data_IF_643207049871
#
_entry.id   IF_643207049871
#
_cell.length_a   1.000
_cell.length_b   1.000
_cell.length_c   1.000
_cell.angle_alpha   90.00
_cell.angle_beta   90.00
_cell.angle_gamma   90.00
#
_symmetry.space_group_name_H-M   'P 1'
#
loop_
_entity.id
_entity.type
_entity.pdbx_description
1 polymer ?
#
# COMPACT_ATOMS: atom_id res chain seq x y z
N UNK A 1 41.15 -31.90 21.72
CA UNK A 1 40.04 -30.87 21.83
C UNK A 1 40.38 -29.50 20.53
N UNK A 2 39.56 -30.00 19.51
CA UNK A 2 39.57 -29.16 18.37
C UNK A 2 38.33 -28.99 17.37
N UNK A 3 36.94 -28.97 18.02
CA UNK A 3 35.86 -28.70 17.15
C UNK A 3 35.03 -27.62 18.17
N UNK A 4 35.17 -26.67 17.85
CA UNK A 4 34.07 -25.18 18.42
C UNK A 4 34.07 -23.83 17.42
N UNK A 5 34.13 -23.97 16.54
CA UNK A 5 33.43 -23.19 15.44
C UNK A 5 32.98 -23.07 14.09
N UNK A 6 31.61 -24.08 14.71
CA UNK A 6 30.81 -23.95 13.61
C UNK A 6 29.41 -23.81 13.47
N UNK A 7 28.96 -22.60 14.30
CA UNK A 7 27.85 -22.07 15.00
C UNK A 7 27.69 -20.74 14.58
N UNK A 8 27.44 -20.46 13.68
CA UNK A 8 27.26 -19.13 12.72
C UNK A 8 26.39 -19.59 11.82
N UNK A 9 24.68 -20.36 12.38
CA UNK A 9 23.79 -20.73 11.55
C UNK A 9 22.87 -19.86 11.48
N UNK A 10 23.20 -18.94 10.36
CA UNK A 10 22.05 -18.26 9.59
C UNK A 10 20.85 -17.83 10.51
N UNK A 11 20.76 -16.78 11.52
CA UNK A 11 18.94 -16.22 11.71
C UNK A 11 19.22 -14.67 10.63
N UNK A 12 18.99 -15.22 9.05
CA UNK A 12 18.46 -14.84 8.66
C UNK A 12 17.17 -15.13 8.55
N UNK A 13 16.27 -14.01 9.66
CA UNK A 13 15.02 -13.66 9.90
C UNK A 13 14.63 -13.37 8.50
N UNK A 14 13.75 -14.59 8.10
CA UNK A 14 13.38 -14.04 6.60
C UNK A 14 12.27 -12.63 7.46
N UNK A 15 12.45 -11.58 7.27
CA UNK A 15 11.35 -10.74 7.07
C UNK A 15 10.43 -10.99 6.15
N UNK A 16 9.20 -11.32 6.69
CA UNK A 16 8.08 -11.36 6.01
C UNK A 16 7.35 -10.44 5.38
N UNK A 17 7.75 -10.06 3.65
CA UNK A 17 6.69 -9.05 3.36
C UNK A 17 5.64 -8.89 3.21
N UNK A 18 4.78 -8.10 3.71
CA UNK A 18 3.77 -8.09 3.44
C UNK A 18 3.32 -7.26 2.24
N UNK A 19 2.96 -8.32 1.26
CA UNK A 19 2.98 -7.66 0.12
C UNK A 19 1.34 -7.72 -0.22
N UNK A 20 0.99 -6.87 -0.94
CA UNK A 20 -0.78 -7.09 -1.33
C UNK A 20 -1.07 -8.30 -2.68
N UNK A 21 -2.02 -9.41 -2.40
CA UNK A 21 -2.05 -10.47 -2.78
C UNK A 21 -3.55 -10.45 -3.67
N UNK A 22 -3.49 -11.34 -4.93
CA UNK A 22 -4.54 -11.01 -5.42
C UNK A 22 -6.00 -11.97 -4.54
N UNK A 23 -6.98 -11.19 -5.39
CA UNK A 23 -8.33 -11.62 -4.85
C UNK A 23 -8.40 -11.68 -3.48
N UNK A 24 -7.89 -10.71 -2.66
CA UNK A 24 -7.76 -10.41 -1.26
C UNK A 24 -8.08 -9.28 -1.26
N UNK A 25 -9.40 -9.21 -0.48
CA UNK A 25 -10.02 -7.58 0.51
C UNK A 25 -8.58 -7.09 1.31
N UNK A 26 -8.94 -6.48 0.99
CA UNK A 26 -7.67 -5.17 2.36
C UNK A 26 -8.77 -3.67 2.64
N UNK A 27 -8.73 -3.43 3.86
CA UNK A 27 -8.73 -2.52 4.54
C UNK A 27 -7.87 -1.53 4.86
N UNK A 28 -7.99 -0.47 3.95
CA UNK A 28 -6.22 0.58 3.92
C UNK A 28 -6.91 2.04 5.04
N UNK A 29 -6.60 2.53 6.23
CA UNK A 29 -6.83 3.61 6.73
C UNK A 29 -5.72 4.69 6.27
N UNK A 30 -6.27 6.18 6.02
CA UNK A 30 -5.47 6.94 5.50
C UNK A 30 -4.32 7.74 7.17
N UNK A 31 -3.43 7.54 6.73
CA UNK A 31 -2.29 7.89 8.23
C UNK A 31 -1.67 9.38 8.32
N UNK A 32 -1.67 9.89 6.65
CA UNK A 32 -1.50 10.87 6.70
C UNK A 32 -2.01 11.41 5.10
N UNK A 33 -1.58 12.83 4.53
CA UNK A 33 -1.36 13.56 3.65
C UNK A 33 -0.58 14.19 3.58
N UNK A 34 0.23 14.68 1.88
CA UNK A 34 0.90 15.70 1.73
C UNK A 34 -0.42 16.79 0.94
N UNK A 35 0.11 17.62 1.51
CA UNK A 35 -1.13 19.40 0.71
C UNK A 35 -0.05 19.99 0.45
N UNK A 36 0.04 20.24 -0.76
CA UNK A 36 1.64 21.24 -1.05
C UNK A 36 2.48 21.22 -0.46
N UNK A 37 3.29 20.01 -0.44
CA UNK A 37 4.24 19.83 0.36
C UNK A 37 4.19 19.56 1.63
N UNK A 38 3.32 19.97 2.60
CA UNK A 38 3.51 19.78 3.53
C UNK A 38 2.25 18.58 4.22
N UNK A 39 3.28 17.95 4.67
CA UNK A 39 2.64 16.56 6.10
C UNK A 39 1.26 16.68 7.02
N UNK A 40 0.16 16.18 7.01
CA UNK A 40 -0.94 16.19 7.40
C UNK A 40 -1.33 15.22 7.81
N UNK A 41 -0.74 14.83 9.38
CA UNK A 41 -0.98 13.48 10.30
C UNK A 41 -2.28 13.02 10.45
N UNK A 42 -3.29 12.13 10.05
CA UNK A 42 -4.63 11.87 10.65
C UNK A 42 -4.48 11.00 11.73
N UNK A 43 -5.55 10.96 12.89
CA UNK A 43 -5.24 10.58 14.43
C UNK A 43 -6.08 9.44 13.43
N UNK A 44 -6.43 8.61 14.72
CA UNK A 44 -6.98 7.17 14.46
C UNK A 44 -8.27 7.31 14.29
N UNK A 45 -8.91 7.75 15.03
CA UNK A 45 -10.61 8.65 15.01
C UNK A 45 -10.69 8.75 13.82
N UNK A 46 -10.12 9.94 12.86
CA UNK A 46 -10.27 10.54 11.25
C UNK A 46 -10.12 9.29 10.60
N UNK A 47 -9.36 8.53 10.80
CA UNK A 47 -8.74 7.87 9.88
C UNK A 47 -9.57 6.53 9.58
N UNK A 48 -10.48 6.12 10.72
CA UNK A 48 -11.42 4.56 11.03
C UNK A 48 -12.92 5.40 10.11
N UNK A 49 -12.94 6.78 9.91
CA UNK A 49 -14.07 7.37 9.48
C UNK A 49 -14.33 6.76 8.18
N UNK A 50 -13.02 7.17 7.35
CA UNK A 50 -13.64 6.72 5.77
C UNK A 50 -12.44 5.58 5.05
N UNK A 51 -12.39 4.65 5.66
CA UNK A 51 -11.55 3.53 5.48
C UNK A 51 -11.60 3.71 3.75
N UNK A 52 -10.36 3.49 3.07
CA UNK A 52 -10.63 3.39 1.81
C UNK A 52 -10.33 1.13 1.73
N UNK A 53 -11.70 0.63 0.70
CA UNK A 53 -11.32 -1.12 0.69
C UNK A 53 -10.90 -1.07 -0.65
N UNK A 54 -10.25 -1.88 -1.07
CA UNK A 54 -9.58 -2.35 -2.14
C UNK A 54 -9.25 -3.70 -2.31
N UNK A 55 -9.12 -4.50 -3.65
CA UNK A 55 -9.15 -5.57 -3.84
C UNK A 55 -8.44 -5.59 -5.20
N UNK A 56 -7.04 -6.25 -5.32
CA UNK A 56 -6.42 -6.56 -6.73
C UNK A 56 -7.08 -8.02 -7.12
N UNK A 57 -7.24 -7.87 -8.60
CA UNK A 57 -7.55 -8.85 -9.47
C UNK A 57 -7.02 -8.92 -11.05
N UNK A 58 -6.26 -9.46 -11.05
CA UNK A 58 -5.05 -9.45 -12.31
C UNK A 58 -4.88 -8.23 -12.76
N UNK A 59 -5.01 -7.75 -13.93
CA UNK A 59 -4.62 -6.09 -14.19
C UNK A 59 -5.98 -4.96 -13.81
N UNK A 60 -6.68 -5.36 -12.61
CA UNK A 60 -7.62 -4.27 -12.05
C UNK A 60 -7.41 -4.49 -10.83
N UNK A 61 -7.69 -3.11 -10.25
CA UNK A 61 -7.91 -2.89 -8.71
C UNK A 61 -9.23 -2.14 -8.93
N UNK A 62 -9.96 -2.79 -7.78
CA UNK A 62 -11.24 -2.18 -7.14
C UNK A 62 -11.20 -1.82 -6.04
N UNK A 63 -11.63 -0.02 -5.96
CA UNK A 63 -12.01 0.48 -4.93
C UNK A 63 -13.57 0.11 -4.39
N UNK A 64 -13.65 0.39 -2.91
CA UNK A 64 -15.24 0.34 -2.37
C UNK A 64 -15.74 1.68 -2.82
N UNK A 65 -15.52 2.66 -3.48
CA UNK A 65 -16.05 3.89 -4.15
C UNK A 65 -16.38 3.28 -5.40
N UNK A 66 -16.54 1.87 -6.05
CA UNK A 66 -17.32 1.37 -6.94
C UNK A 66 -15.57 2.18 -8.16
N UNK A 67 -14.80 2.47 -7.94
CA UNK A 67 -13.34 2.82 -8.66
C UNK A 67 -12.77 1.81 -9.07
N UNK A 68 -12.28 1.29 -10.72
CA UNK A 68 -11.74 0.97 -11.26
C UNK A 68 -10.39 1.07 -12.08
N UNK A 69 -9.03 0.69 -11.35
CA UNK A 69 -8.07 1.23 -11.76
C UNK A 69 -7.65 0.12 -12.23
N UNK A 70 -6.88 0.57 -13.88
CA UNK A 70 -5.99 -0.89 -14.34
C UNK A 70 -4.62 -0.43 -13.57
N UNK A 71 -4.07 -1.43 -14.43
CA UNK A 71 -2.32 -2.20 -14.23
C UNK A 71 -1.87 -0.67 -14.91
N UNK A 72 -0.71 -0.16 -14.37
CA UNK A 72 -0.07 0.64 -15.47
C UNK A 72 1.48 -0.09 -15.32
N UNK A 73 1.78 -0.05 -14.38
CA UNK A 73 3.59 -0.32 -14.36
C UNK A 73 4.00 -1.47 -13.25
N UNK A 74 4.75 -2.25 -12.89
CA UNK A 74 5.82 -2.77 -11.79
C UNK A 74 6.99 -2.38 -11.63
N UNK A 75 7.56 -1.47 -10.96
CA UNK A 75 9.10 -0.80 -11.24
C UNK A 75 9.57 -1.56 -9.82
N UNK A 76 10.69 -2.32 -9.55
CA UNK A 76 11.16 -2.63 -7.72
C UNK A 76 9.75 -3.72 -7.23
N UNK A 77 9.72 -2.90 -6.28
CA UNK A 77 8.66 -3.25 -4.88
C UNK A 77 7.58 -2.51 -5.30
N UNK A 78 7.35 -1.34 -5.86
CA UNK A 78 6.11 -0.76 -6.59
C UNK A 78 5.50 -1.11 -7.66
N UNK A 79 3.87 -1.07 -7.19
CA UNK A 79 3.26 -1.25 -8.17
C UNK A 79 1.69 -0.47 -8.61
N UNK A 80 1.34 -0.01 -9.46
CA UNK A 80 0.90 1.44 -9.88
C UNK A 80 -0.23 0.72 -11.09
N UNK A 81 -1.42 1.35 -10.43
CA UNK A 81 -2.46 1.51 -11.22
C UNK A 81 -3.01 2.87 -11.43
N UNK A 82 -3.90 2.85 -12.42
CA UNK A 82 -4.35 4.22 -12.43
C UNK A 82 -5.59 4.39 -13.50
N UNK A 83 -6.87 5.43 -12.89
CA UNK A 83 -8.12 5.53 -13.59
C UNK A 83 -7.76 7.27 -14.45
N UNK A 84 -9.11 7.21 -14.83
CA UNK A 84 -8.44 8.79 -15.09
C UNK A 84 -8.70 10.06 -14.51
N UNK A 85 -8.88 9.74 -12.92
CA UNK A 85 -8.44 10.88 -12.17
C UNK A 85 -7.08 10.92 -11.55
N UNK A 86 -7.24 9.29 -10.85
CA UNK A 86 -5.81 9.19 -9.78
C UNK A 86 -5.15 8.29 -10.09
N UNK A 87 -4.12 8.24 -9.62
CA UNK A 87 -2.74 7.31 -9.77
C UNK A 87 -2.98 6.37 -8.53
N UNK A 88 -2.59 5.23 -8.34
CA UNK A 88 -2.59 4.80 -6.88
C UNK A 88 -1.14 3.68 -6.96
N UNK A 89 -0.50 3.81 -5.96
CA UNK A 89 1.05 3.03 -5.53
C UNK A 89 1.35 2.29 -4.75
N UNK A 90 1.16 0.92 -5.08
CA UNK A 90 1.41 -0.03 -3.88
C UNK A 90 2.55 0.03 -3.52
N UNK A 91 3.31 -0.56 -2.60
CA UNK A 91 4.49 -1.22 -2.03
C UNK A 91 4.65 -2.08 -1.04
N UNK A 92 5.32 -2.91 -1.13
CA UNK A 92 6.00 -4.20 -0.69
C UNK A 92 5.07 -4.38 1.02
N UNK A 93 5.17 -3.03 2.02
CA UNK A 93 4.78 -3.16 3.11
C UNK A 93 3.24 -2.80 3.90
N UNK A 94 2.08 -3.25 2.47
CA UNK A 94 0.92 -2.83 2.29
C UNK A 94 0.93 -1.45 2.15
N UNK A 95 1.27 -0.29 2.17
CA UNK A 95 1.05 0.64 1.99
C UNK A 95 0.64 1.23 0.28
N UNK A 96 -0.48 2.05 0.47
CA UNK A 96 -0.70 2.63 -0.65
C UNK A 96 -0.63 4.23 -0.72
N UNK A 97 0.09 4.59 -1.89
CA UNK A 97 -0.65 5.98 -2.25
C UNK A 97 -1.44 5.95 -2.75
N UNK A 98 -2.26 7.29 -2.70
CA UNK A 98 -3.29 8.31 -3.78
C UNK A 98 -2.55 9.19 -4.11
N UNK A 99 -2.83 9.47 -5.32
CA UNK A 99 -2.36 10.79 -6.30
C UNK A 99 -3.13 10.61 -7.50
N UNK A 100 -4.09 12.30 -6.78
CA UNK A 100 -4.89 12.95 -7.86
C UNK A 100 -3.80 13.25 -9.48
N UNK A 101 -4.08 13.03 -10.70
CA UNK A 101 -3.74 13.61 -11.62
C UNK A 101 -4.12 15.20 -12.18
N UNK A 102 -5.17 15.50 -11.57
CA UNK A 102 -5.48 17.32 -11.21
C UNK A 102 -4.63 17.46 -10.30
N UNK A 103 -4.03 18.43 -10.34
CA UNK A 103 -3.01 19.06 -9.04
C UNK A 103 -1.58 18.44 -9.17
N UNK A 104 -1.26 17.73 -10.42
CA UNK A 104 0.24 17.14 -10.47
C UNK A 104 1.11 16.98 -9.24
N UNK A 105 0.71 16.33 -8.15
CA UNK A 105 1.54 15.93 -7.40
C UNK A 105 1.02 16.70 -5.68
N UNK A 106 0.38 17.87 -5.65
CA UNK A 106 0.07 19.10 -4.54
C UNK A 106 -0.54 18.23 -3.67
N UNK A 107 -1.71 17.61 -4.16
CA UNK A 107 -2.27 16.38 -3.10
C UNK A 107 -1.22 15.03 -3.16
N UNK A 108 -1.32 14.32 -2.19
CA UNK A 108 -1.02 13.03 -2.10
C UNK A 108 -1.22 12.58 -0.99
N UNK A 109 -1.82 11.17 -0.86
CA UNK A 109 -3.06 10.69 0.22
C UNK A 109 -2.03 9.27 0.83
N UNK A 110 -1.80 9.25 1.58
CA UNK A 110 -0.89 7.60 2.24
C UNK A 110 -1.53 6.76 3.30
N UNK A 111 -2.32 5.55 2.49
CA UNK A 111 -2.87 4.83 3.63
C UNK A 111 -1.90 4.00 4.14
N UNK A 112 -2.21 2.85 5.06
CA UNK A 112 -1.73 1.43 5.58
C UNK A 112 -2.86 0.75 5.57
N UNK A 113 -2.41 -0.37 4.65
CA UNK A 113 -3.45 -1.40 4.39
C UNK A 113 -3.51 -2.73 5.07
N UNK A 114 -4.05 -3.42 5.89
CA UNK A 114 -4.53 -4.90 6.76
C UNK A 114 -5.38 -5.64 5.82
N UNK A 115 -5.38 -6.58 5.38
CA UNK A 115 -5.97 -8.10 5.14
C UNK A 115 -7.55 -7.69 5.73
N UNK A 116 -8.62 -7.35 4.95
CA UNK A 116 -9.66 -7.77 5.82
C UNK A 116 -9.75 -9.39 6.53
N UNK A 117 -10.60 -9.16 7.70
CA UNK A 117 -11.02 -10.40 8.59
C UNK A 117 -12.24 -10.54 7.98
N UNK A 118 -12.56 -11.77 7.22
CA UNK A 118 -13.48 -12.81 7.07
C UNK A 118 -14.76 -12.46 7.92
#
# INVERSE_FOLDING_TARGET
MKYLLFFVLLSTGLLASKVFEQNIKYVCLNTYNIIQGKRITLTYDEAIKKPLKIMLNKNKLYSSADEIYEFKMKKNELISYSNEKTMLLLDINLGLGLVPKKGRGAYQYYYQCVKAKK
#
